data_IF_983963373559
#
_entry.id   IF_983963373559
#
_cell.length_a   1.000
_cell.length_b   1.000
_cell.length_c   1.000
_cell.angle_alpha   90.00
_cell.angle_beta   90.00
_cell.angle_gamma   90.00
#
_symmetry.space_group_name_H-M   'P 1'
#
loop_
_entity.id
_entity.type
_entity.pdbx_description
1 polymer ?
#
# COMPACT_ATOMS: atom_id res chain seq x y z
N UNK A 1 -31.57 -7.51 -1.62
CA UNK A 1 -31.10 -6.50 -0.71
C UNK A 1 -30.38 -5.62 -1.90
N UNK A 2 -31.18 -4.08 -2.25
CA UNK A 2 -31.13 -3.19 -3.14
C UNK A 2 -29.42 -2.81 -2.52
N UNK A 3 -28.46 -2.82 -3.96
CA UNK A 3 -27.28 -1.87 -3.69
C UNK A 3 -27.37 -0.87 -3.26
N UNK A 4 -27.45 -0.26 -1.71
CA UNK A 4 -27.32 0.72 -1.48
C UNK A 4 -25.97 2.25 -1.78
N UNK A 5 -26.26 2.44 -3.23
CA UNK A 5 -25.18 3.14 -3.61
C UNK A 5 -25.72 4.91 -3.97
N UNK A 6 -25.30 5.48 -3.13
CA UNK A 6 -25.86 7.52 -3.18
C UNK A 6 -25.02 7.30 -4.07
N UNK A 7 -25.72 8.34 -5.08
CA UNK A 7 -25.42 9.84 -6.32
C UNK A 7 -24.69 10.59 -5.80
N UNK A 8 -23.21 11.10 -5.98
CA UNK A 8 -22.82 12.03 -5.45
C UNK A 8 -22.63 12.38 -7.32
N UNK A 9 -22.43 13.89 -7.36
CA UNK A 9 -22.02 15.10 -8.56
C UNK A 9 -21.55 15.87 -8.04
N UNK A 10 -20.54 16.27 -8.77
CA UNK A 10 -19.18 17.10 -8.36
C UNK A 10 -18.68 17.60 -9.60
N UNK A 11 -18.34 18.91 -9.57
CA UNK A 11 -17.75 19.58 -10.98
C UNK A 11 -16.38 19.55 -10.69
N UNK A 12 -15.85 18.57 -11.01
CA UNK A 12 -13.83 18.73 -11.45
C UNK A 12 -13.70 19.46 -12.35
N UNK A 13 -11.71 20.05 -12.76
CA UNK A 13 -11.48 20.92 -13.24
C UNK A 13 -11.29 20.30 -14.58
N UNK A 14 -11.45 20.50 -16.19
CA UNK A 14 -11.28 19.93 -17.09
C UNK A 14 -10.05 18.99 -17.10
N UNK A 15 -8.93 19.79 -16.78
CA UNK A 15 -7.22 19.17 -16.78
C UNK A 15 -7.39 17.21 -15.69
N UNK A 16 -8.09 17.27 -15.04
CA UNK A 16 -8.38 16.32 -14.30
C UNK A 16 -9.19 15.30 -15.12
N UNK A 17 -10.36 15.73 -15.80
CA UNK A 17 -11.42 14.68 -16.40
C UNK A 17 -10.61 14.14 -17.32
N UNK A 18 -9.55 14.96 -18.16
CA UNK A 18 -8.48 14.55 -18.96
C UNK A 18 -7.85 13.82 -18.61
N UNK A 19 -6.95 13.43 -17.60
CA UNK A 19 -5.91 12.58 -16.80
C UNK A 19 -6.92 11.23 -16.64
N UNK A 20 -8.40 11.76 -16.23
CA UNK A 20 -8.81 10.15 -15.95
C UNK A 20 -9.15 9.79 -17.14
N UNK A 21 -9.84 10.39 -18.29
CA UNK A 21 -9.87 9.70 -19.80
C UNK A 21 -8.73 9.17 -19.95
N UNK A 22 -7.62 9.57 -19.92
CA UNK A 22 -6.19 8.71 -20.28
C UNK A 22 -6.49 7.37 -19.75
N UNK A 23 -6.76 7.11 -18.38
CA UNK A 23 -6.08 6.52 -17.87
C UNK A 23 -7.21 5.04 -18.01
N UNK A 24 -8.01 5.44 -18.55
CA UNK A 24 -9.85 4.73 -19.41
C UNK A 24 -8.90 4.70 -20.49
N UNK A 25 -8.49 5.19 -21.55
CA UNK A 25 -8.11 4.75 -22.52
C UNK A 25 -7.03 4.19 -22.79
N UNK A 26 -5.78 3.78 -21.81
CA UNK A 26 -4.82 3.00 -21.54
C UNK A 26 -5.50 1.70 -21.11
N UNK A 27 -6.67 1.82 -20.68
CA UNK A 27 -6.99 0.17 -20.33
C UNK A 27 -6.70 -0.08 -19.15
N UNK A 28 -6.35 1.18 -18.24
CA UNK A 28 -6.23 0.47 -16.69
C UNK A 28 -7.43 0.89 -15.74
N UNK A 29 -8.50 1.42 -16.03
CA UNK A 29 -10.01 1.40 -15.81
C UNK A 29 -10.86 1.80 -17.28
N UNK A 30 -12.39 0.38 -16.73
CA UNK A 30 -13.35 -0.07 -18.24
C UNK A 30 -13.98 1.69 -17.64
N UNK A 31 -14.20 2.07 -17.16
CA UNK A 31 -15.06 3.36 -17.13
C UNK A 31 -14.35 5.02 -16.21
N UNK A 32 -14.84 5.87 -16.55
CA UNK A 32 -14.60 7.08 -15.84
C UNK A 32 -14.70 6.92 -14.25
N UNK A 33 -15.80 6.60 -14.27
CA UNK A 33 -16.71 6.31 -12.69
C UNK A 33 -15.83 5.22 -12.21
N UNK A 34 -15.47 4.14 -12.55
CA UNK A 34 -14.51 3.35 -11.98
C UNK A 34 -12.76 3.84 -11.40
N UNK A 35 -12.88 4.86 -12.44
CA UNK A 35 -11.06 5.57 -12.05
C UNK A 35 -11.65 6.75 -11.11
N UNK A 36 -12.89 7.06 -10.96
CA UNK A 36 -13.33 7.93 -9.80
C UNK A 36 -13.60 6.97 -8.21
N UNK A 37 -14.15 6.34 -8.80
CA UNK A 37 -14.36 5.07 -7.24
C UNK A 37 -13.02 4.64 -6.69
N UNK A 38 -12.15 4.40 -7.64
CA UNK A 38 -10.86 3.80 -6.98
C UNK A 38 -10.20 5.11 -6.28
N UNK A 39 -9.79 5.98 -6.76
CA UNK A 39 -9.55 7.25 -6.18
C UNK A 39 -10.52 7.99 -5.10
N UNK A 40 -11.66 7.82 -4.71
CA UNK A 40 -12.13 7.84 -3.52
C UNK A 40 -11.39 6.95 -2.79
N UNK A 41 -11.86 5.70 -2.88
CA UNK A 41 -11.53 4.63 -2.17
C UNK A 41 -9.57 4.65 -1.79
N UNK A 42 -9.35 4.56 -2.63
CA UNK A 42 -7.77 5.21 -2.15
C UNK A 42 -7.09 5.85 -1.24
N UNK A 43 -8.33 7.44 -1.52
CA UNK A 43 -8.13 8.38 -0.98
C UNK A 43 -8.35 8.31 0.35
N UNK A 44 -9.77 7.27 1.06
CA UNK A 44 -10.07 7.51 1.89
C UNK A 44 -9.35 6.31 2.81
N UNK A 45 -8.76 5.38 1.97
CA UNK A 45 -7.89 4.31 2.70
C UNK A 45 -6.22 4.74 3.35
N UNK A 46 -6.37 5.73 2.79
CA UNK A 46 -4.60 6.94 2.77
C UNK A 46 -5.07 7.38 4.11
N UNK A 47 -6.43 7.97 4.11
CA UNK A 47 -6.82 9.08 5.40
C UNK A 47 -7.25 8.36 6.56
N UNK A 48 -7.72 6.67 6.38
CA UNK A 48 -8.53 6.36 7.59
C UNK A 48 -7.89 4.99 7.77
N UNK A 49 -6.51 4.93 7.20
CA UNK A 49 -5.68 4.18 7.81
C UNK A 49 -5.44 4.01 9.65
N UNK A 50 -5.79 3.34 10.29
CA UNK A 50 -5.59 3.16 11.40
C UNK A 50 -4.12 4.06 11.56
N UNK A 51 -3.79 5.30 13.09
CA UNK A 51 -2.64 5.53 13.10
C UNK A 51 -1.03 4.99 13.42
N UNK A 52 -1.67 3.49 13.44
CA UNK A 52 -0.65 2.72 13.54
C UNK A 52 0.12 1.97 12.12
N UNK A 53 -0.89 1.93 11.39
CA UNK A 53 -0.88 1.37 9.89
C UNK A 53 -0.71 2.55 8.89
N UNK A 54 0.73 2.92 8.89
CA UNK A 54 0.97 3.81 7.44
C UNK A 54 1.27 2.65 6.49
N UNK A 55 0.94 3.15 4.86
CA UNK A 55 1.27 1.98 4.16
C UNK A 55 2.77 2.78 3.03
N UNK A 56 3.62 2.39 3.06
CA UNK A 56 4.91 3.34 2.69
C UNK A 56 5.12 2.59 1.38
N UNK A 57 5.45 3.17 0.40
CA UNK A 57 5.85 2.67 -1.06
C UNK A 57 7.04 2.94 -1.01
N UNK A 58 7.86 1.73 -1.17
CA UNK A 58 9.32 0.84 -0.76
C UNK A 58 10.08 0.77 -2.00
N UNK A 59 11.06 1.23 -3.01
CA UNK A 59 12.19 0.77 -3.83
C UNK A 59 13.26 -0.08 -3.20
N UNK A 60 13.01 -1.20 -3.78
CA UNK A 60 14.07 -2.12 -3.39
C UNK A 60 14.74 -2.62 -4.40
N UNK A 61 16.64 -2.75 -4.13
CA UNK A 61 17.75 -3.24 -5.25
C UNK A 61 17.13 -4.61 -5.56
N UNK A 62 17.04 -5.00 -7.14
CA UNK A 62 16.60 -6.17 -7.70
C UNK A 62 16.96 -7.19 -7.12
N UNK A 63 17.96 -7.20 -6.23
CA UNK A 63 18.85 -8.63 -5.76
C UNK A 63 18.21 -8.79 -4.32
N UNK A 64 17.62 -7.61 -3.45
CA UNK A 64 17.12 -8.25 -2.14
C UNK A 64 15.48 -8.51 -2.82
N UNK A 65 15.17 -8.50 -3.90
CA UNK A 65 14.13 -8.50 -4.40
C UNK A 65 13.84 -9.91 -4.52
N UNK A 66 14.91 -10.76 -5.28
CA UNK A 66 15.11 -12.19 -5.69
C UNK A 66 15.18 -13.16 -4.07
N UNK A 67 16.03 -12.62 -3.31
CA UNK A 67 16.51 -12.92 -1.86
C UNK A 67 14.96 -13.23 -1.17
N UNK A 68 14.21 -12.18 -1.07
CA UNK A 68 12.93 -12.28 -0.34
C UNK A 68 12.22 -13.44 -0.98
N UNK A 69 12.28 -13.12 -2.60
CA UNK A 69 11.26 -14.30 -3.07
C UNK A 69 11.75 -15.69 -3.16
N UNK A 70 13.15 -16.14 -2.89
CA UNK A 70 13.48 -17.07 -2.44
C UNK A 70 13.42 -18.03 -0.86
N UNK A 71 12.81 -16.68 -0.16
CA UNK A 71 12.34 -17.00 0.97
C UNK A 71 11.09 -17.54 1.21
N UNK A 72 10.35 -16.91 0.28
CA UNK A 72 8.88 -17.41 -0.16
C UNK A 72 8.76 -19.13 -0.76
N UNK A 73 9.85 -18.93 -1.74
CA UNK A 73 9.93 -20.07 -2.33
C UNK A 73 10.18 -21.82 -0.95
N UNK A 74 11.44 -21.27 -0.33
CA UNK A 74 11.58 -22.32 0.70
C UNK A 74 10.72 -22.49 1.49
N UNK A 75 9.49 -21.67 1.89
CA UNK A 75 8.39 -21.22 2.43
C UNK A 75 9.00 -20.89 4.15
N UNK A 76 9.80 -20.32 4.38
CA UNK A 76 10.20 -19.43 5.39
C UNK A 76 8.97 -18.24 5.71
N UNK A 77 8.61 -17.74 4.35
CA UNK A 77 7.58 -16.35 4.61
C UNK A 77 6.21 -16.81 3.63
N UNK A 78 5.18 -16.29 4.24
CA UNK A 78 4.07 -16.61 3.34
C UNK A 78 4.02 -15.89 2.35
N UNK A 79 4.45 -14.62 2.16
CA UNK A 79 4.73 -13.51 1.01
C UNK A 79 5.91 -12.67 1.33
N UNK A 80 6.21 -11.62 0.30
CA UNK A 80 7.67 -10.96 0.57
C UNK A 80 7.36 -9.90 1.27
N UNK A 81 6.11 -9.63 2.05
CA UNK A 81 5.39 -8.84 2.61
C UNK A 81 5.66 -9.02 4.23
N UNK A 82 5.11 -10.16 4.67
CA UNK A 82 5.46 -11.37 5.42
C UNK A 82 6.90 -11.27 5.70
N UNK A 83 8.13 -11.84 5.09
CA UNK A 83 9.17 -11.45 5.33
C UNK A 83 10.08 -10.33 5.20
N UNK A 84 9.36 -8.82 4.35
CA UNK A 84 9.55 -7.73 4.95
C UNK A 84 9.24 -7.34 6.60
N UNK A 85 8.26 -7.79 6.81
CA UNK A 85 7.61 -7.85 8.48
C UNK A 85 8.68 -8.14 8.91
N UNK A 86 8.80 -9.45 9.18
CA UNK A 86 9.43 -10.26 10.11
C UNK A 86 10.81 -10.15 10.18
N UNK A 87 11.31 -9.30 9.03
CA UNK A 87 12.77 -8.64 9.04
C UNK A 87 12.87 -7.53 10.11
N UNK A 88 12.03 -6.74 9.51
CA UNK A 88 11.78 -5.11 10.70
C UNK A 88 11.42 -5.86 11.66
N UNK A 89 10.77 -6.53 12.11
CA UNK A 89 10.04 -7.07 13.51
C UNK A 89 11.41 -7.74 14.54
N UNK A 90 12.36 -8.18 13.47
CA UNK A 90 13.51 -8.90 14.29
C UNK A 90 14.44 -7.58 14.75
N UNK A 91 14.89 -6.95 13.70
CA UNK A 91 15.59 -5.79 13.32
C UNK A 91 15.38 -4.57 14.61
N UNK A 92 13.95 -4.48 14.98
CA UNK A 92 13.18 -3.10 15.81
C UNK A 92 13.58 -3.83 17.16
N UNK A 93 13.19 -5.47 17.60
CA UNK A 93 13.33 -5.74 18.39
C UNK A 93 14.74 -5.30 19.16
N UNK A 94 15.93 -6.31 18.24
CA UNK A 94 17.05 -6.58 18.82
C UNK A 94 18.14 -5.20 18.89
N UNK A 95 17.15 -3.65 18.09
CA UNK A 95 18.01 -2.79 18.18
C UNK A 95 17.48 -1.99 20.00
N UNK A 96 16.10 -1.82 20.54
CA UNK A 96 15.10 -1.63 21.48
C UNK A 96 16.22 -2.99 22.54
N UNK A 97 15.98 -4.07 22.34
CA UNK A 97 16.69 -4.67 23.73
C UNK A 97 18.11 -4.09 23.93
N UNK A 98 18.86 -3.52 22.56
CA UNK A 98 20.56 -3.49 23.09
C UNK A 98 19.93 -1.60 23.77
N UNK A 99 19.13 -1.00 23.03
CA UNK A 99 18.96 0.75 24.02
C UNK A 99 18.45 0.14 25.29
N UNK A 100 17.84 -0.37 25.89
CA UNK A 100 17.63 -1.08 27.30
C UNK A 100 18.43 -1.13 27.99
N UNK A 101 19.69 -2.01 27.68
CA UNK A 101 20.30 -2.59 28.24
C UNK A 101 21.43 -1.92 28.43
N UNK A 102 21.84 -0.74 26.81
CA UNK A 102 22.31 0.49 27.16
C UNK A 102 22.14 1.58 28.38
N UNK A 103 20.51 1.65 29.08
CA UNK A 103 19.93 2.58 29.59
C UNK A 103 20.19 2.30 31.33
N UNK A 104 20.25 0.28 31.65
CA UNK A 104 20.42 -0.15 32.76
C UNK A 104 21.46 -0.44 32.90
N UNK A 105 22.74 0.00 32.40
CA UNK A 105 24.31 -0.03 32.68
C UNK A 105 24.79 1.31 33.25
#
# INVERSE_FOLDING_TARGET
MASDSERVTVRIPSDTVNALHSLVESGEYATLSDAVRAAIDSFIEAQFAPDYIKKMNIELPKGNVVDLQELVQSGDSVSIEDAIRNAVREYVRRHLSKAMKDLEG
#
